data_IF_040042885332
#
_entry.id   IF_040042885332
#
_cell.length_a   1.000
_cell.length_b   1.000
_cell.length_c   1.000
_cell.angle_alpha   90.00
_cell.angle_beta   90.00
_cell.angle_gamma   90.00
#
_symmetry.space_group_name_H-M   'P 1'
#
loop_
_entity.id
_entity.type
_entity.pdbx_description
1 polymer ?
#
# COMPACT_ATOMS: atom_id res chain seq x y z
N UNK A 1 -20.87 26.49 20.40
CA UNK A 1 -20.98 24.99 20.38
C UNK A 1 -21.41 24.43 19.11
N UNK A 2 -20.41 24.31 18.31
CA UNK A 2 -21.22 23.73 16.97
C UNK A 2 -21.03 21.98 16.84
N UNK A 3 -21.69 21.30 16.81
CA UNK A 3 -22.05 19.98 17.30
C UNK A 3 -21.54 19.72 15.63
N UNK A 4 -20.34 18.82 15.77
CA UNK A 4 -19.83 18.38 14.62
C UNK A 4 -20.47 16.47 14.77
N UNK A 5 -21.39 16.32 13.72
CA UNK A 5 -21.54 15.00 13.53
C UNK A 5 -20.59 14.27 12.75
N UNK A 6 -20.03 14.10 13.27
CA UNK A 6 -18.92 12.77 12.49
C UNK A 6 -19.55 12.13 11.44
N UNK A 7 -20.27 12.01 10.23
CA UNK A 7 -20.63 11.53 9.02
C UNK A 7 -19.95 10.34 9.09
N UNK A 8 -20.05 9.08 9.71
CA UNK A 8 -18.75 7.64 9.61
C UNK A 8 -19.64 7.15 8.31
N UNK A 9 -19.11 7.59 7.20
CA UNK A 9 -19.39 7.10 5.85
C UNK A 9 -18.18 5.55 5.76
N UNK A 10 -19.65 5.01 5.72
CA UNK A 10 -19.18 3.27 5.49
C UNK A 10 -18.65 3.11 4.24
N UNK A 11 -17.44 3.08 3.95
CA UNK A 11 -16.49 2.85 2.90
C UNK A 11 -17.10 1.49 3.02
N UNK A 12 -17.98 1.10 1.68
CA UNK A 12 -18.41 -0.33 1.37
C UNK A 12 -17.17 -0.92 1.16
N UNK A 13 -15.95 -1.67 1.37
CA UNK A 13 -14.86 -2.04 0.79
C UNK A 13 -15.11 -3.23 -0.40
N UNK A 14 -15.57 -3.14 -1.48
CA UNK A 14 -15.29 -4.12 -2.61
C UNK A 14 -14.25 -4.87 -2.26
N UNK A 15 -14.67 -5.53 -2.12
CA UNK A 15 -13.39 -6.86 -2.06
C UNK A 15 -13.69 -7.37 -3.02
N UNK A 16 -13.30 -7.13 -4.21
CA UNK A 16 -13.05 -7.92 -5.13
C UNK A 16 -12.24 -8.62 -5.06
N UNK A 17 -12.21 -10.21 -5.27
CA UNK A 17 -10.94 -11.07 -5.11
C UNK A 17 -9.97 -10.86 -5.52
N UNK A 18 -9.81 -10.32 -7.00
CA UNK A 18 -8.86 -9.86 -7.68
C UNK A 18 -7.49 -8.73 -6.39
N UNK A 19 -8.03 -8.30 -5.71
CA UNK A 19 -7.20 -7.53 -5.04
C UNK A 19 -6.49 -7.69 -3.96
N UNK A 20 -7.38 -9.03 -2.68
CA UNK A 20 -7.21 -9.54 -1.88
C UNK A 20 -6.04 -10.55 -2.30
N UNK A 21 -5.28 -11.17 -3.20
CA UNK A 21 -3.87 -11.44 -3.63
C UNK A 21 -3.37 -10.74 -4.66
N UNK A 22 -3.07 -9.40 -4.65
CA UNK A 22 -2.29 -8.08 -4.92
C UNK A 22 -1.67 -7.51 -4.48
N UNK A 23 -2.01 -6.90 -2.99
CA UNK A 23 -0.95 -6.48 -1.80
C UNK A 23 0.18 -7.42 -1.87
N UNK A 24 0.24 -8.83 -1.24
CA UNK A 24 1.24 -9.75 -1.11
C UNK A 24 2.34 -9.54 -2.54
N UNK A 25 1.46 -9.74 -3.54
CA UNK A 25 2.36 -9.65 -4.85
C UNK A 25 3.28 -8.21 -5.12
N UNK A 26 2.70 -6.94 -5.06
CA UNK A 26 3.56 -6.30 -4.48
C UNK A 26 4.73 -5.80 -3.67
N UNK A 27 3.58 -6.53 -2.52
CA UNK A 27 5.19 -6.33 -1.12
C UNK A 27 6.08 -7.47 -1.55
N UNK A 28 6.27 -8.28 -2.56
CA UNK A 28 7.40 -8.88 -2.78
C UNK A 28 7.83 -8.48 -3.78
N UNK A 29 7.56 -7.52 -4.78
CA UNK A 29 8.28 -6.88 -5.61
C UNK A 29 9.03 -5.72 -4.97
N UNK A 30 8.61 -4.95 -4.35
CA UNK A 30 9.47 -3.91 -3.28
C UNK A 30 10.41 -4.69 -2.45
N UNK A 31 10.27 -5.83 -2.14
CA UNK A 31 11.48 -6.89 -1.63
C UNK A 31 12.70 -7.26 -2.22
N UNK A 32 12.06 -7.59 -3.31
CA UNK A 32 13.10 -7.95 -4.68
C UNK A 32 13.23 -6.67 -5.24
N UNK A 33 12.97 -5.69 -5.11
CA UNK A 33 13.84 -4.36 -5.95
C UNK A 33 15.04 -3.66 -4.78
N UNK A 34 14.21 -3.88 -3.35
CA UNK A 34 14.53 -2.87 -2.56
C UNK A 34 15.71 -3.39 -1.62
N UNK A 35 15.50 -5.38 -1.22
CA UNK A 35 15.95 -5.68 -0.19
C UNK A 35 17.74 -5.84 -0.09
N UNK A 36 18.74 -4.85 -1.27
CA UNK A 36 19.90 -4.73 -1.44
C UNK A 36 20.22 -3.68 -1.23
N UNK A 37 19.06 -2.50 -1.31
CA UNK A 37 19.20 -0.90 -1.22
C UNK A 37 19.67 -0.58 -0.26
N UNK A 38 20.13 0.32 0.49
CA UNK A 38 20.58 1.21 1.43
C UNK A 38 20.23 2.41 1.83
N UNK A 39 19.83 3.02 0.32
CA UNK A 39 20.03 4.23 0.31
C UNK A 39 18.40 5.14 0.58
N UNK A 40 18.79 6.64 1.08
CA UNK A 40 17.61 7.04 1.44
C UNK A 40 16.71 6.99 1.07
N UNK A 41 16.26 6.82 -0.27
CA UNK A 41 14.88 6.22 -1.32
C UNK A 41 14.98 5.13 -1.40
N UNK A 42 15.68 3.94 -0.85
CA UNK A 42 15.00 3.06 -0.50
C UNK A 42 14.34 2.42 1.38
N UNK A 43 14.79 3.57 1.82
CA UNK A 43 14.79 3.61 3.25
C UNK A 43 13.03 3.84 3.14
N UNK A 44 13.02 5.15 2.74
CA UNK A 44 11.69 5.72 2.84
C UNK A 44 10.46 4.81 2.30
N UNK A 45 11.38 4.02 1.26
CA UNK A 45 10.14 3.77 0.04
C UNK A 45 9.53 2.03 1.10
N UNK A 46 10.67 1.43 1.61
CA UNK A 46 10.39 0.58 2.90
C UNK A 46 9.83 0.95 3.65
N UNK A 47 9.72 2.24 4.60
CA UNK A 47 8.82 2.67 4.93
C UNK A 47 7.36 2.80 5.18
N UNK A 48 7.00 3.38 3.71
CA UNK A 48 5.69 3.21 2.91
C UNK A 48 5.17 2.09 2.52
N UNK A 49 5.55 0.88 2.10
CA UNK A 49 5.69 -0.33 2.04
C UNK A 49 5.11 -1.20 3.33
N UNK A 50 6.06 -0.77 4.66
CA UNK A 50 5.34 -1.18 6.30
C UNK A 50 4.17 -0.69 6.33
N UNK A 51 3.75 0.60 5.70
CA UNK A 51 2.26 1.23 6.07
C UNK A 51 1.64 0.63 4.99
N UNK A 52 1.82 0.41 3.80
CA UNK A 52 0.96 -0.23 2.93
C UNK A 52 0.60 -1.88 3.14
N UNK A 53 1.62 -2.56 4.15
CA UNK A 53 1.22 -4.09 4.87
C UNK A 53 0.61 -3.72 5.62
N UNK A 54 0.06 -2.71 6.82
CA UNK A 54 -0.40 -2.59 7.70
C UNK A 54 -1.71 -2.15 7.52
N UNK A 55 -1.72 -1.60 6.10
CA UNK A 55 -3.10 -1.55 5.40
C UNK A 55 -4.05 -2.63 5.17
N UNK A 56 -2.88 -3.47 4.40
CA UNK A 56 -3.39 -4.86 3.59
C UNK A 56 -3.77 -5.46 5.21
N UNK A 57 -3.17 -5.68 6.39
CA UNK A 57 -3.76 -6.43 7.35
C UNK A 57 -4.93 -6.08 8.34
N UNK A 58 -5.40 -4.55 7.67
CA UNK A 58 -6.34 -4.21 8.54
C UNK A 58 -7.38 -4.03 7.38
N UNK A 59 -7.14 -5.00 6.02
CA UNK A 59 -8.36 -5.41 5.28
C UNK A 59 -8.62 -3.98 3.81
N UNK A 60 -7.79 -2.77 4.15
CA UNK A 60 -7.75 -1.82 3.58
C UNK A 60 -7.18 -2.20 2.15
N UNK A 61 -7.53 -3.19 1.44
CA UNK A 61 -6.92 -3.28 0.06
C UNK A 61 -6.50 -2.04 -1.05
N UNK A 62 -7.46 -1.61 -0.83
CA UNK A 62 -7.30 -0.19 -2.05
C UNK A 62 -6.14 0.44 -1.33
N UNK A 63 -6.42 1.03 -0.19
CA UNK A 63 -5.23 1.79 0.05
C UNK A 63 -4.28 1.31 0.22
N UNK A 64 -4.02 -0.11 0.48
CA UNK A 64 -2.72 -0.94 0.63
C UNK A 64 -2.16 -0.75 -0.61
N UNK A 65 -2.92 -0.95 -1.82
CA UNK A 65 -2.04 -1.09 -3.37
C UNK A 65 -1.99 0.66 -3.74
N UNK A 66 -2.77 1.87 -3.35
CA UNK A 66 -2.00 3.15 -3.51
C UNK A 66 -1.16 3.26 -2.99
N UNK A 67 -1.23 2.49 -1.64
CA UNK A 67 0.40 3.18 -0.61
C UNK A 67 1.60 2.48 -1.70
N UNK A 68 1.88 0.79 -1.95
CA UNK A 68 2.40 0.15 -2.56
C UNK A 68 3.19 1.23 -3.75
N UNK A 69 2.05 1.78 -4.67
CA UNK A 69 2.22 3.11 -5.49
C UNK A 69 3.44 3.82 -5.17
N UNK A 70 3.51 4.44 -4.14
CA UNK A 70 3.95 5.93 -3.40
C UNK A 70 4.97 5.00 -2.95
N UNK A 71 5.50 3.84 -2.06
CA UNK A 71 6.46 3.57 -2.06
C UNK A 71 7.54 2.73 -3.55
N UNK A 72 6.85 2.42 -4.43
CA UNK A 72 7.67 2.20 -5.80
C UNK A 72 8.08 3.77 -6.29
N UNK A 73 7.31 4.88 -5.90
CA UNK A 73 7.54 6.35 -6.88
C UNK A 73 8.78 6.24 -5.76
N UNK A 74 8.82 6.42 -4.86
CA UNK A 74 9.43 7.33 -3.84
C UNK A 74 11.13 6.18 -4.13
N UNK A 75 10.99 4.92 -4.25
CA UNK A 75 11.93 3.90 -4.59
C UNK A 75 12.84 3.98 -6.17
N UNK A 76 12.14 4.44 -7.19
CA UNK A 76 12.11 4.87 -8.42
C UNK A 76 12.13 3.99 -9.00
N UNK A 77 10.98 2.53 -8.79
CA UNK A 77 10.73 1.25 -9.59
C UNK A 77 9.70 1.63 -9.60
N UNK A 78 9.35 0.44 -10.77
CA UNK A 78 8.11 -0.03 -11.05
C UNK A 78 7.15 -1.15 -10.76
N UNK A 79 5.71 -0.64 -10.78
CA UNK A 79 5.11 -2.41 -10.01
C UNK A 79 4.29 -2.20 -11.38
N UNK A 80 4.19 -4.28 -11.32
CA UNK A 80 2.93 -4.91 -12.08
C UNK A 80 1.98 -5.21 -11.70
N UNK A 81 1.09 -4.66 -11.81
CA UNK A 81 -0.50 -4.85 -10.99
C UNK A 81 -0.99 -6.23 -11.62
N UNK A 82 -1.97 -6.55 -11.13
CA UNK A 82 -2.67 -7.36 -11.29
C UNK A 82 -3.91 -6.98 -12.50
N UNK A 83 -4.02 -7.31 -13.98
CA UNK A 83 -4.75 -7.08 -14.99
C UNK A 83 -6.11 -7.46 -14.69
#
# INVERSE_FOLDING_TARGET
MNRFVAALALIASTISPALANECPTLQAQIDAALGTRYDPSATNAKALAAEAWALHQGGKHAESVVKYDEAAKAAGITLKHKQ
#
